data_IF_092070982194
#
_entry.id   IF_092070982194
#
_cell.length_a   1.000
_cell.length_b   1.000
_cell.length_c   1.000
_cell.angle_alpha   90.00
_cell.angle_beta   90.00
_cell.angle_gamma   90.00
#
_symmetry.space_group_name_H-M   'P 1'
#
loop_
_entity.id
_entity.type
_entity.pdbx_description
1 polymer ?
#
# COMPACT_ATOMS: atom_id res chain seq x y z
N UNK A 1 -13.05 -5.33 2.99
CA UNK A 1 -13.05 -5.36 4.46
C UNK A 1 -14.88 -4.34 4.34
N UNK A 2 -15.27 -5.39 5.49
CA UNK A 2 -16.52 -4.40 5.74
C UNK A 2 -16.22 -3.54 7.21
N UNK A 3 -16.68 -2.48 7.73
CA UNK A 3 -16.74 -2.27 9.20
C UNK A 3 -17.92 -3.27 9.97
N UNK A 4 -17.65 -3.32 10.71
CA UNK A 4 -19.16 -4.46 11.91
C UNK A 4 -19.55 -3.60 12.67
N UNK A 5 -20.82 -3.66 12.96
CA UNK A 5 -21.38 -2.72 14.24
C UNK A 5 -21.10 -2.09 15.15
N UNK A 6 -20.32 -3.07 15.60
CA UNK A 6 -19.54 -2.75 16.91
C UNK A 6 -17.61 -1.97 17.42
N UNK A 7 -17.65 -0.99 15.65
CA UNK A 7 -16.45 -0.80 15.14
C UNK A 7 -15.19 -2.05 14.84
N UNK A 8 -15.80 -2.74 14.86
CA UNK A 8 -14.50 -3.87 14.46
C UNK A 8 -14.74 -4.00 12.96
N UNK A 9 -13.81 -4.98 12.50
CA UNK A 9 -13.20 -4.92 10.65
C UNK A 9 -13.86 -6.10 10.57
N UNK A 10 -14.53 -6.57 9.65
CA UNK A 10 -14.68 -8.21 9.31
C UNK A 10 -13.80 -8.08 7.73
N UNK A 11 -13.24 -9.50 7.33
CA UNK A 11 -12.36 -9.54 6.26
C UNK A 11 -13.54 -10.64 5.46
N UNK A 12 -13.41 -9.90 3.95
CA UNK A 12 -14.35 -11.19 3.13
C UNK A 12 -13.57 -11.18 1.83
N UNK A 13 -14.02 -11.70 0.88
CA UNK A 13 -13.72 -11.76 -0.21
C UNK A 13 -12.32 -12.41 -0.54
N UNK A 14 -12.36 -13.97 0.17
CA UNK A 14 -11.19 -14.97 0.05
C UNK A 14 -10.53 -15.22 -1.27
N UNK A 15 -11.23 -14.78 -2.30
CA UNK A 15 -11.52 -16.01 -3.50
C UNK A 15 -10.44 -15.63 -4.43
N UNK A 16 -9.42 -14.95 -4.36
CA UNK A 16 -7.78 -14.70 -4.38
C UNK A 16 -6.99 -14.94 -4.00
N UNK A 17 -7.71 -15.38 -2.08
CA UNK A 17 -6.39 -16.12 -1.06
C UNK A 17 -5.55 -17.01 -1.97
N UNK A 18 -4.09 -16.74 -1.14
CA UNK A 18 -3.24 -18.13 -1.86
C UNK A 18 -1.57 -17.85 -1.07
N UNK A 19 -1.14 -18.32 -1.08
CA UNK A 19 0.78 -18.42 -0.50
C UNK A 19 1.32 -17.25 -1.42
N UNK A 20 1.96 -16.52 -0.75
CA UNK A 20 2.34 -15.45 -1.22
C UNK A 20 3.37 -14.60 -0.32
N UNK A 21 4.35 -13.85 -0.78
CA UNK A 21 5.16 -13.04 0.60
C UNK A 21 4.36 -12.01 0.88
N UNK A 22 3.78 -11.74 2.54
CA UNK A 22 3.51 -10.77 3.16
C UNK A 22 3.96 -9.16 2.61
N UNK A 23 4.79 -9.03 1.92
CA UNK A 23 5.07 -7.47 1.42
C UNK A 23 4.11 -7.42 -0.35
N UNK A 24 3.68 -8.79 -0.58
CA UNK A 24 2.15 -8.31 -1.91
C UNK A 24 1.19 -8.39 -1.60
N UNK A 25 1.07 -8.60 -0.05
CA UNK A 25 -0.38 -8.38 0.59
C UNK A 25 -0.43 -6.34 1.26
N UNK A 26 0.82 -6.56 1.50
CA UNK A 26 1.08 -5.13 1.91
C UNK A 26 0.82 -3.81 0.49
N UNK A 27 1.85 -4.36 -0.55
CA UNK A 27 1.36 -3.61 -1.66
C UNK A 27 0.13 -3.85 -2.51
N UNK A 28 -0.67 -4.75 -2.30
CA UNK A 28 -2.05 -4.75 -2.61
C UNK A 28 -3.14 -3.52 -2.43
N UNK A 29 -2.89 -3.53 -0.90
CA UNK A 29 -3.28 -2.60 0.00
C UNK A 29 -3.11 -1.17 -0.66
N UNK A 30 -1.71 -1.09 -0.58
CA UNK A 30 -1.31 0.48 -1.01
C UNK A 30 -1.97 0.75 -2.37
N UNK A 31 -1.98 -0.61 -3.54
CA UNK A 31 -2.08 -0.10 -4.61
C UNK A 31 -3.30 0.11 -4.87
N UNK A 32 -4.15 -0.39 -4.51
CA UNK A 32 -5.69 -0.36 -4.14
C UNK A 32 -6.02 1.14 -3.76
N UNK A 33 -6.06 1.29 -2.42
CA UNK A 33 -5.81 3.11 -1.66
C UNK A 33 -5.29 3.71 -2.89
N UNK A 34 -4.66 3.78 -3.08
CA UNK A 34 -4.09 4.92 -4.04
C UNK A 34 -4.44 5.04 -5.65
N UNK A 35 -5.31 4.34 -6.17
CA UNK A 35 -6.15 4.00 -7.47
C UNK A 35 -7.74 4.72 -6.82
N UNK A 36 -7.61 5.09 -5.99
CA UNK A 36 -8.98 5.51 -4.98
C UNK A 36 -8.99 7.14 -4.50
N UNK A 37 -7.66 7.27 -3.69
CA UNK A 37 -7.47 8.36 -3.10
C UNK A 37 -7.22 9.90 -4.31
N UNK A 38 -7.16 9.49 -5.39
CA UNK A 38 -6.47 10.16 -6.26
C UNK A 38 -7.26 12.13 -6.15
N UNK A 39 -8.59 11.64 -5.64
CA UNK A 39 -9.78 12.65 -5.11
C UNK A 39 -9.16 13.92 -3.84
N UNK A 40 -8.62 13.25 -2.93
CA UNK A 40 -7.98 13.67 -1.77
C UNK A 40 -6.65 13.69 -1.46
N UNK A 41 -6.26 15.34 -1.84
CA UNK A 41 -4.98 15.78 -1.22
C UNK A 41 -4.56 15.28 0.02
N UNK A 42 -3.19 14.54 -0.37
CA UNK A 42 -2.88 13.75 1.27
C UNK A 42 -2.81 12.76 1.39
N UNK A 43 -4.61 12.27 0.96
CA UNK A 43 -5.35 11.52 2.02
C UNK A 43 -4.71 9.66 1.48
N UNK A 44 -3.98 9.87 0.63
CA UNK A 44 -3.03 8.37 0.27
C UNK A 44 -2.17 8.60 0.99
N UNK A 45 -1.13 9.28 1.24
CA UNK A 45 -0.05 9.38 2.10
C UNK A 45 -0.47 9.28 3.65
N UNK A 46 -1.17 9.79 4.07
CA UNK A 46 -2.49 9.62 5.68
C UNK A 46 -2.26 8.07 5.50
N UNK A 47 -3.25 7.16 4.96
CA UNK A 47 -3.44 6.48 4.66
C UNK A 47 -2.64 5.08 4.57
N UNK A 48 -1.25 5.22 4.18
CA UNK A 48 -0.08 4.66 3.89
C UNK A 48 0.34 4.96 5.23
N UNK A 49 1.05 5.45 5.50
CA UNK A 49 1.31 5.78 6.98
C UNK A 49 0.70 5.05 8.51
N UNK A 50 -1.02 5.60 8.65
CA UNK A 50 -1.69 4.80 9.32
C UNK A 50 -1.71 3.40 9.26
N UNK A 51 -1.62 2.77 7.92
CA UNK A 51 -1.80 1.41 7.73
C UNK A 51 -0.21 0.90 8.07
N UNK A 52 0.59 1.20 7.75
CA UNK A 52 2.42 0.91 8.17
C UNK A 52 2.68 0.94 9.54
N UNK A 53 1.70 1.70 9.94
CA UNK A 53 1.66 2.23 11.82
C UNK A 53 1.44 0.99 12.18
N UNK A 54 0.01 0.97 12.33
CA UNK A 54 -0.98 -0.49 12.34
C UNK A 54 -0.11 -2.13 12.59
N UNK A 55 0.55 -1.67 10.85
CA UNK A 55 0.91 -3.35 10.47
C UNK A 55 2.10 -4.00 11.22
N UNK A 56 3.33 -2.70 11.89
CA UNK A 56 4.43 -2.77 12.88
C UNK A 56 4.14 -3.06 14.03
N UNK A 57 2.69 -2.66 14.90
CA UNK A 57 2.27 -3.50 15.82
C UNK A 57 2.07 -4.64 16.04
N UNK A 58 1.75 -5.53 15.04
CA UNK A 58 1.60 -7.03 15.00
C UNK A 58 3.30 -8.08 14.46
N UNK A 59 3.68 -6.89 13.72
CA UNK A 59 4.80 -7.29 12.43
C UNK A 59 5.92 -6.60 11.95
N UNK A 60 6.82 -6.64 12.36
CA UNK A 60 8.29 -5.60 11.94
C UNK A 60 8.50 -5.85 10.54
N UNK A 61 8.70 -4.50 10.47
CA UNK A 61 8.90 -4.54 8.66
C UNK A 61 10.23 -4.79 8.38
N UNK A 62 10.93 -5.11 7.44
CA UNK A 62 11.98 -5.22 6.86
C UNK A 62 12.97 -4.01 6.83
N UNK A 63 14.40 -4.01 7.76
CA UNK A 63 15.17 -2.01 7.37
C UNK A 63 15.32 -1.71 5.93
N UNK A 64 15.07 -2.81 5.08
CA UNK A 64 15.43 -2.31 3.49
C UNK A 64 13.78 -2.39 2.99
N UNK A 65 12.78 -2.43 3.60
CA UNK A 65 11.21 -2.64 3.13
C UNK A 65 10.80 -1.46 1.79
N UNK A 66 11.55 -0.26 2.09
CA UNK A 66 11.13 0.76 0.75
C UNK A 66 11.51 -0.06 -0.57
N UNK A 67 12.89 -0.55 -0.90
CA UNK A 67 13.73 -0.69 -1.69
C UNK A 67 12.77 -2.27 -1.74
N UNK A 68 11.99 -3.28 -1.39
CA UNK A 68 11.69 -4.04 -1.18
C UNK A 68 10.40 -4.54 -1.67
N UNK A 69 9.73 -3.46 -1.49
CA UNK A 69 8.23 -2.86 -1.97
C UNK A 69 8.32 -2.22 -3.20
N UNK A 70 9.14 -1.90 -3.53
CA UNK A 70 9.29 -1.28 -4.95
C UNK A 70 8.75 -2.30 -6.09
N UNK A 71 9.61 -3.83 -6.22
CA UNK A 71 9.01 -4.76 -6.97
C UNK A 71 7.44 -5.39 -6.64
N UNK A 72 7.67 -5.58 -5.67
CA UNK A 72 6.00 -6.31 -5.60
C UNK A 72 4.55 -4.87 -5.82
N UNK A 73 4.98 -3.29 -5.46
CA UNK A 73 3.89 -2.64 -6.34
C UNK A 73 4.15 -2.95 -7.82
N UNK A 74 5.14 -2.67 -8.63
CA UNK A 74 5.03 -3.37 -9.57
C UNK A 74 4.57 -4.57 -10.63
N UNK A 75 4.93 -5.44 -9.80
CA UNK A 75 3.88 -6.93 -9.58
C UNK A 75 2.28 -6.68 -9.67
N UNK A 76 1.99 -6.15 -8.57
CA UNK A 76 0.51 -5.13 -8.44
C UNK A 76 0.11 -5.16 -9.25
N UNK A 77 0.91 -3.65 -9.78
CA UNK A 77 0.59 -3.14 -11.40
C UNK A 77 0.14 -4.54 -12.61
N UNK A 78 1.60 -5.06 -12.77
CA UNK A 78 1.12 -6.24 -13.59
C UNK A 78 -0.52 -7.36 -13.69
N UNK A 79 -0.52 -7.73 -12.59
CA UNK A 79 -1.77 -7.92 -11.64
C UNK A 79 -3.13 -7.38 -12.45
N UNK A 80 -2.96 -5.97 -12.35
CA UNK A 80 -4.15 -4.86 -12.98
C UNK A 80 -4.13 -5.10 -14.32
N UNK A 81 -2.87 -5.09 -14.84
CA UNK A 81 -3.28 -5.08 -15.95
C UNK A 81 -3.68 -5.97 -16.59
N UNK A 82 -3.23 -7.40 -16.38
CA UNK A 82 -4.02 -8.58 -16.76
C UNK A 82 -5.36 -8.93 -16.42
N UNK A 83 -5.80 -8.30 -15.48
CA UNK A 83 -7.17 -8.28 -15.53
C UNK A 83 -7.98 -7.21 -16.23
N UNK A 84 -7.57 -6.35 -16.57
CA UNK A 84 -8.12 -5.26 -17.21
C UNK A 84 -8.29 -5.86 -18.76
N UNK A 85 -7.17 -5.64 -18.85
CA UNK A 85 -6.91 -6.63 -20.42
C UNK A 85 -7.67 -7.95 -20.71
N UNK A 86 -7.93 -8.65 -19.78
CA UNK A 86 -8.69 -10.02 -19.95
C UNK A 86 -10.27 -9.71 -19.53
N UNK A 87 -10.86 -8.82 -18.68
CA UNK A 87 -12.11 -8.80 -18.49
C UNK A 87 -12.77 -7.68 -19.43
N UNK A 88 -12.35 -6.25 -19.67
CA UNK A 88 -12.46 -5.48 -20.72
C UNK A 88 -13.14 -5.68 -21.97
N UNK A 89 -12.96 -7.09 -22.68
CA UNK A 89 -13.69 -7.54 -24.20
C UNK A 89 -15.02 -7.67 -23.78
N UNK A 90 -15.20 -8.64 -22.11
CA UNK A 90 -16.03 -9.24 -21.98
C UNK A 90 -17.15 -8.62 -21.03
N UNK A 91 -16.49 -7.61 -20.07
CA UNK A 91 -17.15 -6.99 -18.98
C UNK A 91 -17.16 -5.61 -19.34
N UNK A 92 -18.95 -5.06 -19.66
CA UNK A 92 -18.27 -3.63 -19.91
C UNK A 92 -18.50 -2.75 -18.82
N UNK A 93 -18.88 -3.16 -17.25
CA UNK A 93 -18.05 -2.44 -16.58
C UNK A 93 -16.63 -2.16 -16.20
N UNK A 94 -15.99 -3.13 -16.59
CA UNK A 94 -14.25 -3.35 -16.34
C UNK A 94 -14.16 -2.75 -17.67
N UNK A 95 -14.59 -2.56 -18.90
CA UNK A 95 -14.06 -1.38 -19.66
C UNK A 95 -14.63 -0.70 -19.54
N UNK A 96 -15.58 0.25 -19.05
CA UNK A 96 -15.89 1.77 -18.37
C UNK A 96 -14.45 2.23 -17.12
N UNK A 97 -14.10 1.67 -16.18
CA UNK A 97 -13.31 2.20 -15.08
C UNK A 97 -11.91 1.41 -15.57
N UNK A 98 -11.57 0.20 -16.21
CA UNK A 98 -10.38 -0.36 -16.57
C UNK A 98 -9.20 0.21 -16.73
N UNK A 99 -9.09 1.22 -18.24
CA UNK A 99 -8.26 2.63 -18.61
C UNK A 99 -7.83 2.98 -17.36
N UNK A 100 -8.06 3.81 -16.38
CA UNK A 100 -8.24 4.80 -15.05
C UNK A 100 -7.31 3.60 -14.22
N UNK A 101 -7.68 2.68 -14.23
CA UNK A 101 -7.12 1.74 -13.19
C UNK A 101 -5.74 1.12 -13.77
N UNK A 102 -5.59 1.40 -14.97
CA UNK A 102 -3.93 1.10 -15.29
C UNK A 102 -3.05 2.15 -15.26
N UNK A 103 -3.49 3.36 -14.40
CA UNK A 103 -2.75 4.68 -13.94
C UNK A 103 -1.71 4.02 -13.12
N UNK A 104 0.04 3.83 -13.16
CA UNK A 104 0.50 3.00 -12.56
C UNK A 104 0.49 3.26 -10.83
N UNK A 105 0.25 2.70 -9.99
CA UNK A 105 0.64 2.93 -8.41
C UNK A 105 2.16 2.87 -8.31
N UNK A 106 2.91 3.08 -8.89
CA UNK A 106 4.46 3.31 -9.07
C UNK A 106 4.51 4.37 -9.91
N UNK A 107 3.61 5.08 -10.51
CA UNK A 107 3.82 6.74 -10.83
C UNK A 107 4.24 7.34 -9.81
N UNK A 108 5.47 8.48 -10.03
CA UNK A 108 6.43 8.93 -8.90
C UNK A 108 5.51 9.27 -7.71
N UNK A 109 5.72 8.16 -6.63
CA UNK A 109 5.60 8.47 -4.91
C UNK A 109 6.16 9.16 -4.90
N UNK A 110 5.04 10.68 -4.08
CA UNK A 110 5.80 11.73 -4.05
C UNK A 110 7.10 12.28 -3.41
N UNK A 111 7.63 10.89 -2.80
CA UNK A 111 9.24 11.03 -2.53
C UNK A 111 10.18 11.24 -3.64
N UNK A 112 9.95 11.30 -4.75
CA UNK A 112 10.70 11.62 -6.13
C UNK A 112 11.01 13.00 -6.34
N UNK A 113 10.21 14.06 -5.69
CA UNK A 113 10.08 15.09 -5.50
C UNK A 113 11.20 15.69 -4.53
N UNK A 114 12.19 17.00 -4.68
CA UNK A 114 13.09 16.99 -3.92
C UNK A 114 12.69 17.06 -2.46
N UNK A 115 11.40 17.92 -2.63
CA UNK A 115 11.03 18.56 -1.71
C UNK A 115 10.56 17.62 -0.65
N UNK A 116 10.55 16.21 -1.20
CA UNK A 116 10.19 15.14 0.05
C UNK A 116 10.81 13.86 -0.16
N UNK A 117 12.49 14.54 -0.31
CA UNK A 117 14.13 13.43 0.17
C UNK A 117 14.06 13.86 1.32
N UNK A 118 13.15 14.97 2.24
CA UNK A 118 13.42 15.04 3.66
C UNK A 118 12.74 14.05 4.32
N UNK A 119 11.75 13.41 3.81
CA UNK A 119 10.86 12.40 4.16
C UNK A 119 11.39 10.97 3.94
N UNK A 120 12.18 10.84 3.19
CA UNK A 120 13.14 9.65 3.05
C UNK A 120 14.40 9.75 4.25
N UNK A 121 14.73 11.19 5.00
CA UNK A 121 15.17 11.49 6.05
C UNK A 121 14.40 11.58 7.59
N UNK A 122 13.16 12.04 7.26
CA UNK A 122 12.69 11.73 8.73
C UNK A 122 11.79 10.76 8.97
N UNK A 123 11.30 9.61 8.42
CA UNK A 123 10.32 8.85 8.59
C UNK A 123 10.45 7.45 8.24
N UNK A 124 11.96 7.59 7.40
CA UNK A 124 12.69 5.93 7.57
C UNK A 124 14.32 6.00 7.35
N UNK A 125 14.62 7.14 8.43
CA UNK A 125 15.57 7.03 9.62
C UNK A 125 15.22 7.10 10.66
N UNK A 126 15.26 6.44 12.03
CA UNK A 126 14.60 6.34 13.22
C UNK A 126 15.12 7.31 14.30
N UNK A 127 14.60 8.79 13.89
CA UNK A 127 14.40 9.28 15.21
C UNK A 127 13.11 8.89 15.91
N UNK A 128 13.49 7.88 17.13
CA UNK A 128 12.75 7.14 18.06
C UNK A 128 12.88 8.62 18.58
N UNK A 129 11.78 9.20 19.30
CA UNK A 129 11.94 9.98 20.62
C UNK A 129 12.76 9.86 21.50
N UNK A 130 13.52 10.60 21.58
CA UNK A 130 14.66 10.01 23.03
C UNK A 130 14.36 9.72 24.30
N UNK A 131 13.14 9.08 24.42
CA UNK A 131 12.26 9.17 25.98
C UNK A 131 11.51 7.68 26.24
N UNK A 132 12.45 6.87 24.66
CA UNK A 132 11.86 5.23 25.54
C UNK A 132 13.00 4.79 25.86
N UNK A 133 12.84 3.99 27.27
CA UNK A 133 13.61 3.45 28.23
C UNK A 133 14.27 2.54 27.66
N UNK A 134 15.63 2.50 28.01
CA UNK A 134 16.76 1.62 27.24
C UNK A 134 16.62 -0.03 27.52
N UNK A 135 15.38 -0.57 28.15
CA UNK A 135 15.49 -1.95 28.54
C UNK A 135 15.00 -2.98 27.75
N UNK A 136 15.00 -2.86 26.71
CA UNK A 136 14.45 -3.95 25.47
C UNK A 136 15.34 -4.01 24.28
N UNK A 137 16.48 -3.53 24.52
CA UNK A 137 17.45 -4.20 23.12
C UNK A 137 18.59 -5.25 23.98
N UNK A 138 18.11 -6.09 23.22
CA UNK A 138 18.83 -7.79 23.34
C UNK A 138 18.83 -8.32 21.55
#
# INVERSE_FOLDING_TARGET
>A
MIALPDGGVGLIDFDDCGTGHYLLDIATILSSVHRIAHTEPGGYEEFAHTHLDGYTQVRPLPTDFSRLLEPYLLLRDAFILNFVTTAAPVNPDVASWGPDALRPASAPWPGRDAKYRAYRYQYFTPRWPEHVPRKWAL
#
